data_IF_971671472653
#
_entry.id   IF_971671472653
#
_cell.length_a   1.000
_cell.length_b   1.000
_cell.length_c   1.000
_cell.angle_alpha   90.00
_cell.angle_beta   90.00
_cell.angle_gamma   90.00
#
_symmetry.space_group_name_H-M   'P 1'
#
loop_
_entity.id
_entity.type
_entity.pdbx_description
1 polymer ?
#
# COMPACT_ATOMS: atom_id res chain seq x y z
N UNK A 1 -1.93 -1.55 1.15
CA UNK A 1 -1.95 -2.84 1.69
C UNK A 1 -0.37 -3.45 2.08
N UNK A 2 -0.49 -3.95 3.25
CA UNK A 2 0.88 -4.49 3.77
C UNK A 2 0.36 -6.29 4.31
N UNK A 3 1.21 -6.85 3.50
CA UNK A 3 1.48 -8.69 4.10
C UNK A 3 2.37 -8.51 5.06
N UNK A 4 2.13 -9.29 6.87
CA UNK A 4 2.99 -9.28 7.80
C UNK A 4 3.12 -11.31 7.64
N UNK A 5 4.10 -11.51 7.81
CA UNK A 5 4.48 -12.74 7.78
C UNK A 5 4.85 -12.87 9.59
N UNK A 6 3.73 -13.52 10.14
CA UNK A 6 3.71 -14.14 11.20
C UNK A 6 5.06 -15.58 11.51
N UNK A 7 6.23 -15.03 12.59
CA UNK A 7 6.98 -15.06 12.95
C UNK A 7 7.83 -16.81 12.72
N UNK A 8 6.69 -17.87 12.85
CA UNK A 8 6.83 -18.89 12.97
C UNK A 8 7.49 -19.85 11.83
N UNK A 9 7.52 -18.95 10.31
CA UNK A 9 8.25 -19.76 9.38
C UNK A 9 9.30 -21.25 9.64
N UNK A 10 9.76 -21.00 11.07
CA UNK A 10 10.69 -22.11 11.28
C UNK A 10 10.24 -23.80 11.71
N UNK A 11 9.10 -23.25 12.30
CA UNK A 11 8.68 -24.40 13.02
C UNK A 11 7.28 -24.92 12.30
N UNK A 12 7.33 -25.36 11.47
CA UNK A 12 6.45 -25.96 10.14
C UNK A 12 5.06 -25.46 10.30
N UNK A 13 4.96 -23.93 10.05
CA UNK A 13 3.76 -23.75 9.63
C UNK A 13 2.78 -23.86 8.37
N UNK A 14 1.72 -24.27 8.31
CA UNK A 14 1.11 -24.66 6.92
C UNK A 14 0.96 -23.30 6.52
N UNK A 15 1.22 -23.69 4.44
CA UNK A 15 0.99 -22.40 3.73
C UNK A 15 -0.08 -21.77 4.16
N UNK A 16 -0.31 -20.66 4.23
CA UNK A 16 -1.38 -19.99 4.02
C UNK A 16 -1.96 -19.38 5.47
N UNK A 17 -1.24 -19.91 6.93
CA UNK A 17 -2.00 -19.85 7.99
C UNK A 17 -1.59 -18.56 8.63
N UNK A 18 -0.51 -17.92 8.20
CA UNK A 18 1.05 -17.00 8.82
C UNK A 18 0.77 -16.01 8.24
N UNK A 19 -0.23 -15.50 7.78
CA UNK A 19 -0.14 -13.87 7.32
C UNK A 19 -1.38 -12.93 8.11
N UNK A 20 -1.30 -11.87 7.78
CA UNK A 20 -2.08 -10.41 8.48
C UNK A 20 -1.68 -9.92 6.66
N UNK A 21 -3.29 -9.45 6.25
CA UNK A 21 -3.30 -8.55 5.45
C UNK A 21 -4.06 -7.42 5.66
N UNK A 22 -3.53 -6.15 6.06
CA UNK A 22 -4.56 -5.16 6.07
C UNK A 22 -4.09 -3.69 5.02
N UNK A 23 -5.12 -3.12 4.80
CA UNK A 23 -5.03 -1.61 3.62
C UNK A 23 -4.50 -0.98 4.83
N UNK A 24 -3.24 0.47 4.70
CA UNK A 24 -3.22 1.17 6.04
C UNK A 24 -4.04 2.21 5.60
N UNK A 25 -4.30 2.86 4.37
CA UNK A 25 -4.41 3.91 3.68
C UNK A 25 -5.24 4.30 2.59
N UNK A 26 -4.57 5.31 1.81
CA UNK A 26 -5.06 5.53 0.27
C UNK A 26 -3.97 4.90 -0.68
N UNK A 27 -2.94 4.57 -0.69
CA UNK A 27 -1.87 3.85 -1.16
C UNK A 27 -1.76 4.78 -2.26
N UNK A 28 -1.79 4.87 -3.24
CA UNK A 28 -1.50 6.03 -4.84
C UNK A 28 -2.44 6.68 -4.77
N UNK A 29 -3.60 6.02 -4.59
CA UNK A 29 -5.11 6.95 -5.29
C UNK A 29 -5.56 8.55 -4.84
N UNK A 30 -4.77 8.54 -4.09
CA UNK A 30 -5.00 10.30 -3.57
C UNK A 30 -4.02 11.08 -4.55
N UNK A 31 -2.71 10.41 -4.59
CA UNK A 31 -1.31 10.92 -5.12
C UNK A 31 -1.57 11.34 -6.78
N UNK A 32 -2.22 10.06 -7.30
CA UNK A 32 -2.76 9.70 -8.41
C UNK A 32 -3.95 11.14 -8.91
N UNK A 33 -4.48 11.11 -7.94
CA UNK A 33 -6.10 12.41 -8.34
C UNK A 33 -5.43 13.56 -8.50
N UNK A 34 -4.47 14.04 -7.06
CA UNK A 34 -3.64 15.24 -7.02
C UNK A 34 -2.73 15.71 -8.29
N UNK A 35 -1.90 14.47 -8.72
CA UNK A 35 -1.34 14.40 -10.26
C UNK A 35 -1.99 15.29 -11.84
N UNK A 36 -3.33 14.14 -11.46
CA UNK A 36 -4.23 14.66 -12.37
C UNK A 36 -4.84 16.11 -12.70
N UNK A 37 -4.85 16.58 -11.76
CA UNK A 37 -5.38 18.06 -11.44
C UNK A 37 -4.20 18.86 -11.29
N UNK A 38 -2.86 18.61 -10.77
CA UNK A 38 -1.68 19.80 -11.31
C UNK A 38 -1.62 19.93 -12.80
N UNK A 39 -1.71 18.44 -13.60
CA UNK A 39 -1.59 18.50 -15.00
C UNK A 39 -2.73 19.18 -16.29
N UNK A 40 -4.15 19.25 -15.10
CA UNK A 40 -4.98 18.98 -16.04
C UNK A 40 -5.44 17.75 -16.50
N UNK A 41 -5.42 16.85 -16.28
CA UNK A 41 -5.54 15.61 -16.95
C UNK A 41 -4.60 15.10 -17.74
N UNK A 42 -3.52 15.88 -18.15
CA UNK A 42 -2.47 15.46 -19.23
C UNK A 42 -1.47 14.03 -17.82
N UNK A 43 -1.05 14.08 -16.86
CA UNK A 43 -0.36 13.43 -16.25
C UNK A 43 -2.19 12.49 -15.27
N UNK A 44 -1.48 11.26 -15.19
CA UNK A 44 -2.61 10.06 -14.82
C UNK A 44 -2.13 9.32 -13.35
N UNK A 45 -0.76 9.99 -12.67
CA UNK A 45 -0.05 9.80 -12.01
C UNK A 45 1.69 10.57 -11.45
N UNK A 46 1.88 9.96 -10.52
CA UNK A 46 3.35 11.67 -10.21
C UNK A 46 4.20 10.06 -10.46
N UNK A 47 4.59 10.20 -12.23
CA UNK A 47 5.78 9.41 -12.82
C UNK A 47 7.40 10.23 -11.80
N UNK A 48 7.62 8.50 -11.11
CA UNK A 48 8.95 8.80 -10.24
C UNK A 48 8.58 9.67 -9.02
N UNK A 49 7.58 9.78 -8.96
CA UNK A 49 7.48 10.97 -7.57
C UNK A 49 8.19 12.29 -8.30
N UNK A 50 8.01 12.80 -9.25
CA UNK A 50 9.36 14.14 -9.15
C UNK A 50 8.33 15.26 -9.10
N UNK A 51 7.15 15.61 -8.75
CA UNK A 51 6.09 16.18 -8.60
C UNK A 51 6.21 16.28 -7.34
N UNK A 52 5.80 15.54 -6.48
CA UNK A 52 6.46 15.59 -4.93
C UNK A 52 8.20 15.55 -4.57
N UNK A 53 8.71 15.26 -5.47
CA UNK A 53 10.42 15.81 -4.81
C UNK A 53 10.38 17.10 -5.25
N UNK A 54 9.86 17.77 -5.61
CA UNK A 54 10.31 19.62 -6.38
C UNK A 54 9.50 20.08 -5.47
N UNK A 55 8.34 19.58 -4.29
CA UNK A 55 7.56 20.19 -3.48
C UNK A 55 7.65 20.17 -2.17
N UNK A 56 7.50 20.82 -1.09
CA UNK A 56 7.23 20.78 0.47
C UNK A 56 6.33 19.72 1.07
N UNK A 57 6.51 18.93 2.20
CA UNK A 57 5.72 18.41 3.10
C UNK A 57 5.12 19.55 3.99
N UNK A 58 3.75 19.81 3.77
CA UNK A 58 3.38 20.84 5.17
C UNK A 58 2.96 19.95 6.41
N UNK A 59 3.51 20.50 7.40
CA UNK A 59 3.17 19.56 8.47
C UNK A 59 1.82 19.75 9.15
N UNK A 60 1.06 20.92 9.29
CA UNK A 60 -0.02 21.13 9.28
C UNK A 60 -1.35 20.79 8.55
N UNK A 61 -0.91 20.37 7.08
CA UNK A 61 -1.91 19.34 6.11
C UNK A 61 -1.64 18.23 6.82
N UNK A 62 -0.16 17.65 6.88
CA UNK A 62 0.13 16.24 6.95
C UNK A 62 -0.88 16.07 8.71
N UNK A 63 -0.29 16.74 9.65
CA UNK A 63 -0.83 16.00 11.02
C UNK A 63 -2.44 16.53 10.92
N UNK A 64 -3.43 17.06 10.02
CA UNK A 64 -4.86 16.87 9.50
C UNK A 64 -5.17 15.67 8.85
N UNK A 65 -4.44 15.59 7.78
CA UNK A 65 -4.49 13.85 7.07
C UNK A 65 -3.91 12.66 8.29
N UNK A 66 -3.66 12.96 9.04
CA UNK A 66 -3.09 11.83 9.86
C UNK A 66 -4.20 11.81 11.23
N UNK A 67 -5.42 12.83 11.19
CA UNK A 67 -6.62 12.61 11.81
C UNK A 67 -7.93 11.70 11.66
N UNK A 68 -7.33 11.17 10.53
CA UNK A 68 -8.20 10.29 9.46
C UNK A 68 -8.78 9.00 10.54
N UNK A 69 -10.03 9.11 10.42
CA UNK A 69 -11.05 7.95 11.06
C UNK A 69 -10.58 6.49 10.51
N UNK A 70 -9.95 6.28 9.80
CA UNK A 70 -9.79 5.35 9.02
C UNK A 70 -8.65 4.35 9.52
N UNK A 71 -7.78 5.34 9.78
CA UNK A 71 -6.58 5.20 10.93
C UNK A 71 -6.38 4.52 11.95
N UNK A 72 -7.80 4.82 13.03
CA UNK A 72 -8.00 4.30 14.12
C UNK A 72 -8.78 2.51 13.75
N UNK A 73 -9.14 2.70 12.91
CA UNK A 73 -9.65 1.26 12.84
C UNK A 73 -8.49 0.19 13.06
N UNK A 74 -8.67 -0.86 13.52
CA UNK A 74 -8.10 -2.43 13.92
C UNK A 74 -8.44 -3.12 12.99
N UNK A 75 -7.65 -4.03 12.42
CA UNK A 75 -7.98 -5.26 11.23
C UNK A 75 -9.05 -6.16 11.83
N UNK A 76 -9.33 -6.94 11.42
CA UNK A 76 -9.38 -6.81 9.66
C UNK A 76 -10.26 -5.63 8.87
N UNK A 77 -9.48 -4.80 8.49
CA UNK A 77 -9.43 -3.23 7.95
C UNK A 77 -9.51 -3.61 6.22
N UNK A 78 -10.55 -2.67 5.70
CA UNK A 78 -10.32 -2.84 4.10
C UNK A 78 -10.41 -0.93 3.41
N UNK A 79 -9.79 -0.61 2.55
CA UNK A 79 -10.15 0.26 2.38
C UNK A 79 -10.05 1.10 0.76
N UNK A 80 -10.55 1.96 -0.04
CA UNK A 80 -10.34 2.00 -1.70
C UNK A 80 -11.07 3.21 -1.95
N UNK A 81 -11.56 3.39 -2.75
CA UNK A 81 -11.79 4.43 -4.10
C UNK A 81 -13.06 4.99 -2.81
N UNK A 82 -13.96 4.58 -2.32
CA UNK A 82 -15.43 4.61 -0.96
C UNK A 82 -14.61 5.45 -0.56
N UNK A 83 -13.97 5.65 -0.11
CA UNK A 83 -13.02 6.22 1.11
C UNK A 83 -11.64 7.11 0.61
N UNK A 84 -10.78 7.09 -0.20
CA UNK A 84 -9.78 7.31 -0.35
C UNK A 84 -10.29 8.33 -2.24
N UNK A 85 -11.68 8.72 -2.48
CA UNK A 85 -11.94 8.86 -4.14
C UNK A 85 -12.04 10.48 -3.96
N UNK A 86 -13.00 10.89 -4.42
CA UNK A 86 -12.83 12.45 -5.08
C UNK A 86 -13.16 13.18 -4.43
N UNK A 87 -14.35 12.73 -3.10
CA UNK A 87 -14.93 13.43 -2.14
C UNK A 87 -13.93 13.81 -0.96
N UNK A 88 -12.96 12.99 -0.59
CA UNK A 88 -11.64 12.72 -0.04
C UNK A 88 -10.82 13.77 -0.40
N UNK A 89 -10.49 13.87 -1.49
CA UNK A 89 -9.45 14.69 -2.70
C UNK A 89 -9.99 15.78 -2.69
N UNK A 90 -11.44 16.21 -2.87
CA UNK A 90 -12.09 17.48 -2.20
C UNK A 90 -12.09 18.26 -1.01
N UNK A 91 -12.08 16.93 -0.20
CA UNK A 91 -11.99 17.69 1.51
C UNK A 91 -10.36 18.17 1.74
N UNK A 92 -9.42 17.50 1.10
CA UNK A 92 -8.16 17.67 1.18
C UNK A 92 -7.63 18.91 0.78
N UNK A 93 -8.27 19.18 -0.82
CA UNK A 93 -8.13 20.77 -1.05
C UNK A 93 -8.53 21.98 -0.48
N UNK A 94 -10.38 21.75 -0.15
CA UNK A 94 -10.66 22.62 0.93
C UNK A 94 -9.14 22.85 1.84
N UNK A 95 -9.41 21.87 3.19
CA UNK A 95 -7.98 21.90 3.87
C UNK A 95 -7.13 22.75 3.55
N UNK A 96 -6.58 22.65 2.28
CA UNK A 96 -5.10 22.89 1.85
C UNK A 96 -5.51 24.09 1.45
N UNK A 97 -6.41 24.92 1.10
CA UNK A 97 -7.20 26.05 0.67
C UNK A 97 -7.27 26.85 2.15
N UNK A 98 -7.37 26.76 2.73
CA UNK A 98 -7.87 26.90 4.30
C UNK A 98 -6.52 27.60 4.93
N UNK A 99 -5.59 26.49 4.76
CA UNK A 99 -4.09 26.52 4.93
C UNK A 99 -3.33 27.56 4.17
N UNK A 100 -3.63 28.07 3.04
CA UNK A 100 -2.61 28.63 2.02
C UNK A 100 -1.52 27.49 1.49
N UNK A 101 -1.88 26.57 1.38
CA UNK A 101 -0.82 25.29 0.90
C UNK A 101 -0.94 24.97 -0.58
N UNK A 102 0.23 25.85 -1.19
CA UNK A 102 0.43 25.12 -2.73
C UNK A 102 0.02 24.17 -3.15
N UNK A 103 -1.17 23.55 -4.16
CA UNK A 103 -0.90 22.31 -4.52
C UNK A 103 -0.14 21.75 -4.77
N UNK A 104 1.19 21.77 -5.31
CA UNK A 104 2.49 21.03 -5.03
C UNK A 104 2.69 20.46 -3.90
N UNK A 105 2.66 21.09 -2.78
CA UNK A 105 3.06 21.22 -1.57
C UNK A 105 1.74 19.74 -0.83
N UNK A 106 0.61 20.18 -1.18
CA UNK A 106 -0.35 18.82 -0.74
C UNK A 106 -0.10 17.68 -1.64
N UNK A 107 0.32 17.36 -2.75
CA UNK A 107 0.83 16.62 -3.46
C UNK A 107 2.02 15.76 -2.36
N UNK A 108 2.49 16.43 -2.09
CA UNK A 108 3.91 16.10 -1.72
C UNK A 108 3.38 15.98 -0.10
N UNK A 109 2.58 16.38 0.46
CA UNK A 109 1.94 16.29 2.07
C UNK A 109 1.32 14.52 1.64
N UNK A 110 0.29 14.45 0.60
CA UNK A 110 -0.12 13.12 0.13
C UNK A 110 0.94 11.92 0.08
N UNK A 111 1.95 12.46 -0.29
CA UNK A 111 2.74 11.08 -1.18
C UNK A 111 3.61 11.14 0.79
N UNK A 112 3.66 12.08 1.45
CA UNK A 112 4.10 11.70 3.01
C UNK A 112 3.46 10.75 3.63
N UNK A 113 1.69 11.41 3.72
CA UNK A 113 0.70 10.69 4.43
C UNK A 113 0.91 9.42 4.30
N UNK A 114 0.83 9.09 3.01
CA UNK A 114 1.25 7.29 2.79
C UNK A 114 1.99 6.50 3.48
N UNK A 115 2.90 7.32 2.83
CA UNK A 115 4.27 6.73 3.98
C UNK A 115 4.10 6.78 5.16
N UNK A 116 3.37 7.82 5.70
CA UNK A 116 2.93 7.62 7.69
C UNK A 116 1.99 6.30 7.74
N UNK A 117 0.90 6.35 7.01
CA UNK A 117 0.25 4.87 7.21
C UNK A 117 0.71 4.05 6.80
N UNK A 118 1.43 3.56 5.94
CA UNK A 118 2.37 2.42 5.39
C UNK A 118 2.99 1.84 6.72
N UNK A 119 3.79 2.70 7.08
CA UNK A 119 4.29 2.84 8.29
C UNK A 119 3.87 2.33 9.96
N UNK A 120 2.57 3.21 10.22
CA UNK A 120 2.02 2.79 11.31
C UNK A 120 1.57 1.56 11.41
N UNK A 121 1.05 0.99 9.83
CA UNK A 121 0.28 -0.37 9.92
C UNK A 121 1.52 -1.49 10.03
N UNK A 122 2.86 -0.94 9.90
CA UNK A 122 3.85 -1.82 10.39
C UNK A 122 4.44 -1.93 12.14
N UNK A 123 4.27 -0.28 12.47
CA UNK A 123 4.81 -0.58 14.12
C UNK A 123 3.72 -0.88 14.93
N UNK A 124 1.80 -0.56 14.49
CA UNK A 124 1.56 -1.10 14.88
C UNK A 124 0.67 -2.64 14.93
N UNK A 125 1.51 -3.09 13.49
CA UNK A 125 0.29 -4.71 13.48
C UNK A 125 2.21 -5.39 13.39
N UNK A 126 3.14 -5.59 13.15
CA UNK A 126 4.30 -6.52 12.87
C UNK A 126 4.25 -6.61 14.39
N UNK A 127 4.48 -8.06 14.63
CA UNK A 127 4.86 -8.70 15.83
C UNK A 127 6.45 -8.14 16.44
N UNK A 128 7.08 -7.88 15.36
CA UNK A 128 8.73 -7.18 15.72
C UNK A 128 8.56 -6.22 14.59
N UNK A 129 10.22 -5.41 14.84
CA UNK A 129 10.47 -4.50 13.98
C UNK A 129 10.67 -5.53 12.62
N UNK A 130 10.54 -5.04 11.19
CA UNK A 130 11.09 -6.01 10.12
C UNK A 130 12.28 -5.65 9.66
N UNK A 131 13.46 -6.27 8.99
CA UNK A 131 14.60 -6.01 8.89
C UNK A 131 14.15 -5.53 7.44
N UNK A 132 12.98 -5.72 6.51
CA UNK A 132 13.21 -5.40 5.63
C UNK A 132 12.21 -5.38 5.16
N UNK A 133 11.63 -4.37 4.23
CA UNK A 133 9.92 -4.52 3.67
C UNK A 133 10.33 -4.06 2.38
N UNK A 134 9.71 -4.63 1.43
CA UNK A 134 9.18 -4.80 0.12
C UNK A 134 8.14 -4.20 -0.47
N UNK A 135 8.88 -3.43 -1.19
CA UNK A 135 7.26 -2.98 -2.00
C UNK A 135 7.45 -3.44 -3.42
N UNK A 136 5.88 -3.22 -3.79
CA UNK A 136 5.97 -4.01 -4.63
C UNK A 136 4.36 -3.15 -5.90
N UNK A 137 4.02 -3.00 -7.04
CA UNK A 137 2.85 -2.45 -7.99
C UNK A 137 3.28 -1.29 -7.62
N UNK A 138 2.52 -0.23 -8.60
CA UNK A 138 3.01 0.98 -8.86
C UNK A 138 3.47 1.91 -8.06
N UNK A 139 3.53 1.72 -6.59
CA UNK A 139 4.07 2.67 -5.51
C UNK A 139 5.52 2.42 -5.34
N UNK A 140 6.26 1.13 -6.13
CA UNK A 140 7.23 1.03 -5.70
C UNK A 140 7.98 1.33 -6.93
N UNK A 141 7.65 2.48 -7.60
CA UNK A 141 8.27 2.74 -9.29
C UNK A 141 8.23 4.60 -8.51
N UNK A 142 7.84 4.82 -7.20
CA UNK A 142 7.76 6.20 -7.19
C UNK A 142 8.90 6.43 -5.58
N UNK A 143 10.50 6.71 -6.58
CA UNK A 143 11.40 7.17 -5.14
C UNK A 143 10.98 8.05 -4.13
N UNK A 144 10.78 8.94 -4.14
CA UNK A 144 10.13 9.89 -3.17
C UNK A 144 8.83 8.91 -2.25
N UNK A 145 8.05 8.12 -2.54
CA UNK A 145 7.27 7.66 -1.65
C UNK A 145 7.92 6.42 -0.80
N UNK A 146 9.33 5.74 -1.46
CA UNK A 146 9.89 5.06 -0.54
C UNK A 146 11.19 5.65 0.05
N UNK A 147 11.44 6.86 0.13
CA UNK A 147 12.15 7.16 1.01
C UNK A 147 11.37 7.87 2.00
N UNK A 148 10.15 8.52 1.27
CA UNK A 148 9.44 8.52 2.85
C UNK A 148 9.35 7.48 3.43
N UNK A 149 8.90 6.26 3.02
CA UNK A 149 9.06 4.92 4.17
C UNK A 149 10.22 4.48 4.52
N UNK A 150 11.15 4.91 4.03
CA UNK A 150 12.32 4.34 5.08
C UNK A 150 12.87 5.43 6.01
N UNK A 151 12.39 6.75 5.65
CA UNK A 151 12.27 8.04 6.76
C UNK A 151 11.73 7.49 7.80
N UNK A 152 10.58 6.94 7.88
CA UNK A 152 9.77 6.64 8.53
C UNK A 152 9.58 4.90 9.67
N UNK A 153 10.82 4.18 8.73
CA UNK A 153 10.69 3.28 9.32
C UNK A 153 12.62 3.05 9.28
N UNK A 154 12.99 3.42 10.50
CA UNK A 154 14.75 3.65 10.33
C UNK A 154 15.17 2.14 10.99
N UNK A 155 16.32 1.82 10.00
CA UNK A 155 16.81 0.37 10.08
C UNK A 155 15.59 -0.74 9.68
N UNK A 156 15.11 -0.26 8.86
CA UNK A 156 14.52 -1.27 8.00
C UNK A 156 14.59 -0.98 7.07
N UNK A 157 15.50 -2.06 5.82
CA UNK A 157 15.46 -1.99 4.29
C UNK A 157 14.17 -1.71 3.64
N UNK A 158 13.97 -0.84 2.69
CA UNK A 158 13.00 -0.27 1.93
C UNK A 158 13.39 -0.93 1.07
N UNK A 159 13.12 -2.24 -0.14
CA UNK A 159 13.12 -2.92 -1.48
C UNK A 159 12.11 -2.83 -2.27
N UNK A 160 11.99 -3.11 -3.16
CA UNK A 160 11.48 -2.97 -4.20
C UNK A 160 11.34 -4.71 -4.89
N UNK A 161 9.96 -5.21 -5.66
CA UNK A 161 10.55 -6.63 -6.19
C UNK A 161 11.30 -6.59 -7.24
N UNK A 162 11.49 -5.62 -7.89
CA UNK A 162 12.59 -5.80 -8.99
C UNK A 162 13.83 -5.81 -8.72
N UNK A 163 14.31 -5.32 -7.29
CA UNK A 163 15.36 -5.91 -6.39
C UNK A 163 15.82 -6.99 -6.23
N UNK A 164 14.52 -7.90 -5.96
CA UNK A 164 15.40 -9.08 -5.79
C UNK A 164 14.94 -9.67 -7.20
N UNK A 165 14.46 -9.35 -8.62
CA UNK A 165 14.71 -10.02 -9.70
C UNK A 165 13.00 -10.32 -9.78
N UNK A 166 12.01 -9.77 -9.24
CA UNK A 166 10.93 -9.97 -9.29
C UNK A 166 10.28 -9.13 -10.13
N UNK A 167 9.58 -9.05 -11.34
CA UNK A 167 9.03 -7.90 -12.54
C UNK A 167 7.68 -7.75 -11.83
N UNK A 168 7.14 -6.62 -11.16
CA UNK A 168 6.02 -6.17 -10.39
C UNK A 168 5.03 -5.95 -11.58
N UNK A 169 5.17 -6.04 -12.81
CA UNK A 169 4.22 -6.44 -14.22
C UNK A 169 3.42 -7.70 -14.33
N UNK A 170 4.71 -8.66 -14.45
CA UNK A 170 4.62 -9.88 -14.29
C UNK A 170 4.10 -10.55 -13.13
N UNK A 171 3.78 -9.81 -11.70
CA UNK A 171 3.71 -10.56 -10.41
C UNK A 171 1.82 -11.37 -10.83
N UNK A 172 0.85 -10.55 -11.57
CA UNK A 172 -0.28 -11.38 -11.42
C UNK A 172 -0.62 -12.10 -12.58
N UNK A 173 0.30 -12.43 -13.34
CA UNK A 173 0.31 -13.32 -14.57
C UNK A 173 1.11 -14.42 -13.77
N UNK A 174 1.99 -14.08 -13.38
CA UNK A 174 2.88 -15.16 -12.19
C UNK A 174 1.99 -15.85 -11.12
N UNK A 175 1.08 -14.98 -10.51
CA UNK A 175 0.06 -14.99 -9.36
C UNK A 175 -1.28 -16.18 -10.24
N UNK A 176 -1.42 -15.83 -11.33
CA UNK A 176 -2.52 -16.77 -12.00
C UNK A 176 -2.16 -17.64 -12.56
N UNK A 177 -0.54 -18.18 -12.67
CA UNK A 177 -0.08 -19.41 -13.35
C UNK A 177 -0.14 -20.46 -12.06
N UNK A 178 0.48 -19.88 -11.27
CA UNK A 178 0.77 -20.83 -9.80
C UNK A 178 -1.02 -21.11 -9.22
N UNK A 179 -1.87 -19.78 -9.83
CA UNK A 179 -3.00 -20.77 -8.90
C UNK A 179 -3.79 -21.72 -9.57
N UNK A 180 -3.70 -21.27 -11.31
CA UNK A 180 -3.78 -22.30 -11.99
C UNK A 180 -3.30 -23.93 -12.10
N UNK A 181 -1.93 -23.53 -11.74
CA UNK A 181 -1.26 -25.15 -11.55
C UNK A 181 -1.75 -25.47 -10.31
N UNK A 182 -1.81 -25.04 -8.89
CA UNK A 182 -2.61 -25.85 -7.81
C UNK A 182 -4.06 -25.94 -8.53
N UNK A 183 -4.99 -25.38 -8.99
CA UNK A 183 -6.34 -25.90 -9.02
C UNK A 183 -5.98 -27.37 -10.14
N UNK A 184 -5.12 -27.16 -10.89
CA UNK A 184 -5.12 -28.82 -11.70
C UNK A 184 -4.97 -29.68 -11.12
N UNK A 185 -3.67 -29.16 -9.62
CA UNK A 185 -3.52 -30.52 -8.85
C UNK A 185 -4.45 -30.31 -7.72
N UNK A 186 -5.22 -30.58 -7.69
CA UNK A 186 -6.29 -30.06 -6.27
C UNK A 186 -5.71 -30.00 -4.90
N UNK A 187 -4.62 -28.88 -5.02
CA UNK A 187 -4.09 -28.06 -3.98
C UNK A 187 -5.18 -26.77 -3.55
N UNK A 188 -4.79 -26.69 -2.30
CA UNK A 188 -6.10 -25.50 -1.95
C UNK A 188 -4.72 -24.29 -1.87
N UNK A 189 -5.15 -23.29 -2.41
CA UNK A 189 -4.35 -22.11 -2.91
C UNK A 189 -4.58 -20.63 -2.19
N UNK A 190 -5.63 -20.92 -1.41
CA UNK A 190 -6.21 -20.00 -0.31
C UNK A 190 -5.60 -18.90 0.89
N UNK A 191 -5.73 -18.52 1.22
CA UNK A 191 -4.58 -18.13 2.28
C UNK A 191 -5.66 -17.79 3.51
N UNK A 192 -6.50 -18.32 4.04
CA UNK A 192 -7.16 -18.28 5.37
C UNK A 192 -7.07 -17.17 6.33
N UNK A 193 -5.36 -16.67 6.79
CA UNK A 193 -5.09 -16.28 7.75
C UNK A 193 -5.48 -14.43 7.24
N UNK A 194 -5.14 -14.95 5.78
CA UNK A 194 -5.40 -13.09 5.54
C UNK A 194 -6.56 -13.14 5.12
N UNK A 195 -7.56 -13.81 4.80
CA UNK A 195 -8.94 -13.67 3.77
C UNK A 195 -9.93 -13.79 4.92
N UNK A 196 -9.85 -14.51 6.01
CA UNK A 196 -10.42 -14.76 7.05
C UNK A 196 -11.32 -16.30 6.76
N UNK A 197 -11.22 -16.94 5.48
CA UNK A 197 -11.19 -18.23 5.37
C UNK A 197 -11.30 -19.07 6.59
N UNK A 198 -12.61 -19.47 6.72
CA UNK A 198 -12.65 -20.83 7.49
C UNK A 198 -11.63 -21.86 7.48
N UNK A 199 -11.15 -22.28 6.24
CA UNK A 199 -10.31 -23.17 6.31
C UNK A 199 -9.50 -23.24 4.56
N UNK A 200 -8.59 -24.21 4.40
CA UNK A 200 -7.84 -24.20 2.82
C UNK A 200 -8.73 -24.79 2.06
N UNK A 201 -8.78 -23.79 0.89
CA UNK A 201 -9.20 -24.45 -0.43
C UNK A 201 -8.95 -24.56 -1.72
N UNK A 202 -9.29 -25.43 -2.66
CA UNK A 202 -9.14 -25.35 -3.94
C UNK A 202 -9.66 -24.21 -4.52
N UNK A 203 -8.87 -23.23 -5.60
CA UNK A 203 -9.68 -21.75 -5.64
C UNK A 203 -9.48 -22.47 -7.33
N UNK A 204 -10.78 -21.80 -8.07
CA UNK A 204 -10.80 -21.65 -9.62
C UNK A 204 -11.74 -22.46 -9.83
N UNK A 205 -12.12 -22.65 -10.83
CA UNK A 205 -13.30 -24.02 -11.50
C UNK A 205 -12.40 -24.32 -12.99
N UNK A 206 -12.01 -25.58 -12.73
CA UNK A 206 -12.15 -25.83 -14.34
C UNK A 206 -13.93 -26.52 -15.15
N UNK A 207 -14.04 -25.95 -15.97
CA UNK A 207 -14.96 -25.83 -16.95
C UNK A 207 -14.25 -27.08 -18.33
N UNK A 208 -15.29 -28.48 -18.41
CA UNK A 208 -14.85 -28.99 -19.77
C UNK A 208 -15.73 -28.51 -20.63
#
# INVERSE_FOLDING_TARGET
QIIIPEQDYKNGMKRGESYQVLDTGPGNMVIDALAARMTNGKARYDDGGKMAAAAQVNPALLAWMMQDEYLKRTPPKTTGREMYGDAYVEQLLKKANELDVPLGDVLATATRFTAECISAGVRDYCPVKPDRMIVGGGGSMNPTLLAHIADCLPGCEVMTNEQLGLDSNAKEAVAFAVLANEAMYGQPSNAPGATGAAHPVVMGKISQ
#
